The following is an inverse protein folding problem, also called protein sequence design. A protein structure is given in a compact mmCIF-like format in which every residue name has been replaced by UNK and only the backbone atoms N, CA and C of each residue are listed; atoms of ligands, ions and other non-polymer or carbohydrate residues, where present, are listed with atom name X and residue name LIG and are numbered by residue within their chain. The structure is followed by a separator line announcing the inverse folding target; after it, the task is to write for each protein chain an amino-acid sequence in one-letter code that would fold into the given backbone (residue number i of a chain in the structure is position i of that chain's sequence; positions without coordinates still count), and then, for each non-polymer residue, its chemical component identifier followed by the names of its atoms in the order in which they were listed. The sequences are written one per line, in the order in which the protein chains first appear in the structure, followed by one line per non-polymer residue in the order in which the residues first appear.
data_IF_290139431145
#
_entry.id   IF_290139431145
#
_cell.length_a   1.000
_cell.length_b   1.000
_cell.length_c   1.000
_cell.angle_alpha   90.00
_cell.angle_beta   90.00
_cell.angle_gamma   90.00
#
_symmetry.space_group_name_H-M   'P 1'
#
loop_
_entity.id
_entity.type
_entity.pdbx_description
1 polymer ?
#
# COMPACT_ATOMS: atom_id res chain seq x y z
N UNK A 1 -16.94 30.34 -45.16
CA UNK A 1 -16.98 30.52 -43.41
C UNK A 1 -16.86 29.07 -43.09
N UNK A 2 -15.86 28.64 -42.28
CA UNK A 2 -14.98 27.17 -42.08
C UNK A 2 -15.56 26.94 -40.23
N UNK A 3 -16.26 26.70 -39.59
CA UNK A 3 -16.25 26.08 -38.08
C UNK A 3 -14.96 25.05 -38.23
N UNK A 4 -13.98 25.42 -37.25
CA UNK A 4 -13.47 23.95 -36.44
C UNK A 4 -14.54 23.64 -35.72
N UNK A 5 -15.02 21.96 -35.62
CA UNK A 5 -15.55 21.20 -34.92
C UNK A 5 -14.16 19.83 -34.92
N UNK A 6 -13.80 19.82 -33.11
CA UNK A 6 -12.86 18.83 -33.25
C UNK A 6 -12.19 18.27 -31.69
N UNK A 7 -12.42 19.37 -30.71
CA UNK A 7 -12.20 19.40 -29.70
C UNK A 7 -12.95 18.89 -28.24
N UNK A 8 -13.84 19.13 -28.89
CA UNK A 8 -15.15 18.40 -27.76
C UNK A 8 -15.21 17.39 -27.35
N UNK A 9 -14.66 16.19 -27.95
CA UNK A 9 -15.35 14.71 -27.64
C UNK A 9 -14.07 13.75 -27.13
N UNK A 10 -12.72 14.45 -27.29
CA UNK A 10 -11.48 13.94 -26.24
C UNK A 10 -11.56 14.25 -24.64
N UNK A 11 -11.90 15.08 -24.53
CA UNK A 11 -12.14 15.86 -23.36
C UNK A 11 -13.42 14.79 -22.28
N UNK A 12 -14.70 14.52 -22.82
CA UNK A 12 -16.00 13.85 -22.36
C UNK A 12 -15.73 12.62 -21.68
N UNK A 13 -14.87 11.98 -22.55
CA UNK A 13 -13.96 10.50 -22.61
C UNK A 13 -13.17 10.06 -21.47
N UNK A 14 -12.29 10.92 -20.91
CA UNK A 14 -10.91 11.21 -20.19
C UNK A 14 -11.91 11.20 -19.01
N UNK A 15 -13.12 12.40 -18.72
CA UNK A 15 -13.72 12.63 -17.50
C UNK A 15 -14.77 11.70 -17.18
N UNK A 16 -15.19 10.81 -17.91
CA UNK A 16 -16.05 9.59 -17.65
C UNK A 16 -15.29 8.16 -17.09
N UNK A 17 -14.35 8.17 -17.69
CA UNK A 17 -13.54 6.94 -17.70
C UNK A 17 -12.70 7.43 -15.78
N UNK A 18 -12.35 8.38 -16.15
CA UNK A 18 -11.99 8.69 -14.85
C UNK A 18 -12.92 8.74 -13.29
N UNK A 19 -13.99 8.98 -13.78
CA UNK A 19 -15.19 8.84 -12.46
C UNK A 19 -15.74 7.73 -12.30
N UNK A 20 -15.81 6.80 -13.32
CA UNK A 20 -15.63 5.35 -13.18
C UNK A 20 -14.45 4.73 -12.58
N UNK A 21 -13.53 5.32 -12.65
CA UNK A 21 -12.42 4.65 -11.58
C UNK A 21 -12.64 4.90 -10.35
N UNK A 22 -12.76 5.96 -10.06
CA UNK A 22 -13.56 6.78 -8.76
C UNK A 22 -14.47 5.82 -8.34
N UNK A 23 -15.19 6.23 -8.83
CA UNK A 23 -16.62 5.39 -8.60
C UNK A 23 -16.40 3.41 -8.42
N UNK A 24 -15.72 2.68 -8.79
CA UNK A 24 -14.85 1.76 -8.51
C UNK A 24 -14.22 1.19 -7.21
N UNK A 25 -13.07 2.43 -7.55
CA UNK A 25 -12.69 2.94 -5.96
C UNK A 25 -13.50 2.65 -4.81
N UNK A 26 -13.98 3.71 -4.57
CA UNK A 26 -14.99 3.66 -3.31
C UNK A 26 -16.26 2.57 -3.46
N UNK A 27 -16.43 1.82 -4.40
CA UNK A 27 -17.57 0.91 -3.85
C UNK A 27 -16.51 -0.43 -3.16
N UNK A 28 -15.33 -0.50 -3.88
CA UNK A 28 -14.12 -1.36 -3.49
C UNK A 28 -13.56 -1.12 -1.88
N UNK A 29 -13.58 0.21 -1.71
CA UNK A 29 -13.42 0.67 -0.16
C UNK A 29 -14.70 0.52 0.75
N UNK A 30 -15.65 0.76 -0.22
CA UNK A 30 -17.09 0.97 1.33
C UNK A 30 -17.06 -0.67 1.24
N UNK A 31 -16.97 -1.42 0.62
CA UNK A 31 -17.20 -3.18 0.86
C UNK A 31 -16.02 -3.65 1.65
N UNK A 32 -14.96 -3.00 1.43
CA UNK A 32 -14.25 -3.70 2.36
C UNK A 32 -14.01 -2.76 3.77
N UNK A 33 -14.32 -1.76 4.08
CA UNK A 33 -14.46 -0.74 5.38
C UNK A 33 -16.00 -0.82 5.91
N UNK A 34 -16.76 -1.44 5.16
CA UNK A 34 -18.03 -2.04 6.10
C UNK A 34 -18.11 -2.24 7.78
N UNK A 35 -16.51 -3.06 7.83
CA UNK A 35 -16.45 -3.40 9.12
C UNK A 35 -14.80 -3.40 9.42
N UNK A 36 -14.38 -3.63 11.26
CA UNK A 36 -13.34 -4.23 10.99
C UNK A 36 -13.29 -5.49 10.22
N UNK A 37 -12.22 -6.16 9.32
CA UNK A 37 -11.36 -6.96 8.59
C UNK A 37 -10.43 -7.75 9.46
N UNK A 38 -10.79 -8.10 10.33
CA UNK A 38 -9.86 -8.83 12.01
C UNK A 38 -10.39 -10.21 12.45
N UNK A 39 -9.23 -11.37 12.45
CA UNK A 39 -9.54 -12.44 12.74
C UNK A 39 -10.68 -12.92 14.36
N UNK A 40 -10.64 -11.96 14.80
CA UNK A 40 -11.46 -11.66 16.00
C UNK A 40 -13.12 -11.40 15.52
N UNK A 41 -12.97 -11.30 14.82
CA UNK A 41 -14.39 -10.97 14.08
C UNK A 41 -14.92 -11.93 12.77
N UNK A 42 -15.82 -13.03 13.56
CA UNK A 42 -16.30 -14.25 12.50
C UNK A 42 -16.82 -13.88 11.12
N UNK A 43 -16.23 -14.20 10.07
CA UNK A 43 -16.63 -14.48 8.88
C UNK A 43 -15.52 -12.62 7.80
N UNK A 44 -15.51 -11.80 8.80
CA UNK A 44 -15.09 -10.27 8.31
C UNK A 44 -14.00 -10.61 7.32
N UNK A 45 -12.74 -10.84 7.86
CA UNK A 45 -12.03 -11.55 6.64
C UNK A 45 -11.80 -12.83 5.24
N UNK A 46 -12.73 -13.52 5.89
CA UNK A 46 -13.58 -14.34 4.34
C UNK A 46 -14.08 -13.71 3.77
N UNK A 47 -14.81 -12.74 3.93
CA UNK A 47 -16.02 -12.27 3.50
C UNK A 47 -14.93 -10.81 2.18
N UNK A 48 -14.02 -10.53 3.09
CA UNK A 48 -13.31 -9.42 2.50
C UNK A 48 -12.51 -10.08 1.05
N UNK A 49 -12.06 -11.69 1.62
CA UNK A 49 -10.94 -12.25 0.64
C UNK A 49 -12.17 -12.68 -0.67
N UNK A 50 -13.13 -12.79 -0.04
CA UNK A 50 -14.07 -13.16 -1.28
C UNK A 50 -14.11 -12.28 -2.28
N UNK A 51 -14.62 -10.90 -1.59
CA UNK A 51 -14.46 -9.37 -2.09
C UNK A 51 -13.71 -9.41 -3.47
N UNK A 52 -12.55 -9.46 -2.72
CA UNK A 52 -11.46 -9.29 -3.27
C UNK A 52 -11.21 -10.31 -4.86
N UNK A 53 -10.86 -11.84 -4.43
CA UNK A 53 -11.03 -12.78 -5.22
C UNK A 53 -12.45 -12.35 -6.37
N UNK A 54 -13.27 -12.16 -6.28
CA UNK A 54 -14.75 -11.85 -7.10
C UNK A 54 -13.97 -10.60 -8.29
N UNK A 55 -13.63 -9.64 -7.69
CA UNK A 55 -12.96 -8.45 -8.47
C UNK A 55 -11.63 -8.55 -8.93
N UNK A 56 -10.98 -9.50 -8.91
CA UNK A 56 -9.81 -10.09 -9.61
C UNK A 56 -10.31 -10.93 -10.50
N UNK A 57 -10.82 -12.09 -10.67
CA UNK A 57 -11.92 -12.81 -11.37
C UNK A 57 -12.48 -12.08 -12.30
N UNK A 58 -13.31 -11.30 -12.01
CA UNK A 58 -14.36 -10.04 -13.07
C UNK A 58 -12.77 -8.99 -14.23
N UNK A 59 -11.55 -9.03 -13.49
CA UNK A 59 -10.74 -8.29 -13.88
C UNK A 59 -9.76 -9.72 -14.79
N UNK A 60 -10.13 -10.64 -14.24
CA UNK A 60 -9.41 -11.95 -15.53
C UNK A 60 -8.41 -12.25 -14.95
N UNK A 61 -7.99 -12.56 -13.77
CA UNK A 61 -7.32 -12.84 -12.74
C UNK A 61 -7.87 -14.31 -12.15
N UNK A 62 -6.57 -15.15 -11.81
CA UNK A 62 -6.36 -16.06 -11.21
C UNK A 62 -6.14 -16.06 -9.68
N UNK A 63 -6.95 -15.86 -8.55
CA UNK A 63 -6.72 -15.72 -7.32
C UNK A 63 -7.34 -17.02 -6.54
N UNK A 64 -6.07 -17.49 -5.60
CA UNK A 64 -5.83 -18.44 -4.69
C UNK A 64 -5.29 -17.67 -3.47
N UNK A 65 -6.13 -18.64 -2.33
CA UNK A 65 -5.84 -18.20 -1.38
C UNK A 65 -4.51 -19.30 -0.46
N UNK A 66 -3.56 -18.74 0.30
CA UNK A 66 -2.43 -19.52 0.80
C UNK A 66 -2.54 -19.43 2.03
N UNK A 67 -2.97 -20.37 2.58
CA UNK A 67 -3.37 -20.64 4.19
C UNK A 67 -1.46 -20.84 4.98
N UNK A 68 -1.64 -20.21 5.82
CA UNK A 68 -0.28 -20.35 7.17
C UNK A 68 -0.66 -20.56 8.15
N UNK A 69 -0.14 -21.12 9.19
CA UNK A 69 0.29 -20.71 10.35
C UNK A 69 1.58 -20.68 10.77
N UNK A 70 1.17 -19.77 12.15
CA UNK A 70 2.41 -18.96 13.01
C UNK A 70 2.78 -19.82 14.46
N UNK A 71 3.76 -20.42 14.82
CA UNK A 71 3.72 -20.58 16.43
C UNK A 71 3.44 -19.54 17.04
N UNK A 72 2.99 -20.09 18.89
CA UNK A 72 2.51 -18.85 20.06
C UNK A 72 4.25 -18.13 19.88
N UNK A 73 3.90 -17.18 19.81
CA UNK A 73 5.13 -16.13 20.03
C UNK A 73 4.35 -14.91 20.99
N UNK A 74 6.03 -13.96 21.63
CA UNK A 74 5.67 -12.46 21.90
C UNK A 74 5.14 -11.40 20.77
N UNK A 75 4.10 -10.78 20.48
CA UNK A 75 3.54 -9.95 19.30
C UNK A 75 3.38 -8.37 19.53
N UNK A 76 3.57 -7.76 18.91
CA UNK A 76 2.67 -6.41 18.75
C UNK A 76 1.27 -6.67 18.69
N UNK A 77 0.73 -5.59 19.68
CA UNK A 77 -0.86 -5.46 19.51
C UNK A 77 -1.47 -5.46 18.75
N UNK A 78 -2.83 -6.07 18.06
CA UNK A 78 -3.97 -4.95 16.96
C UNK A 78 -4.83 -5.13 17.75
N UNK A 79 -4.92 -4.46 19.02
CA UNK A 79 -5.98 -4.42 19.83
C UNK A 79 -6.70 -2.99 19.32
N UNK A 80 -6.19 -2.45 18.56
CA UNK A 80 -6.42 -0.62 18.21
C UNK A 80 -6.30 0.11 19.43
N UNK A 81 -5.20 0.35 20.27
CA UNK A 81 -5.18 1.43 21.29
C UNK A 81 -4.39 2.44 21.25
N UNK A 82 -4.70 3.74 20.77
CA UNK A 82 -4.27 4.70 20.17
C UNK A 82 -3.87 5.23 21.48
N UNK A 83 -2.08 5.33 21.28
CA UNK A 83 -1.24 5.74 22.40
C UNK A 83 -0.85 5.21 23.78
N UNK A 84 -1.09 4.10 23.37
CA UNK A 84 -0.52 2.71 24.52
C UNK A 84 1.07 2.41 24.50
N UNK A 85 2.13 2.08 25.63
CA UNK A 85 3.16 1.82 24.83
C UNK A 85 3.16 0.54 24.08
N UNK A 86 4.39 0.12 23.40
CA UNK A 86 3.95 -1.26 22.02
C UNK A 86 3.61 -2.37 23.03
N UNK A 87 2.70 -2.72 22.95
CA UNK A 87 2.04 -3.90 23.94
C UNK A 87 2.00 -4.82 23.52
N UNK A 88 3.47 -5.71 23.41
CA UNK A 88 3.60 -6.73 23.43
C UNK A 88 2.48 -8.07 24.27
N UNK A 89 2.35 -8.81 23.03
CA UNK A 89 1.04 -9.68 24.20
C UNK A 89 1.39 -10.95 23.58
N UNK A 90 1.73 -11.93 24.40
CA UNK A 90 1.53 -13.58 24.16
C UNK A 90 0.14 -14.22 22.98
N UNK A 91 1.04 -14.22 21.93
CA UNK A 91 -0.48 -14.81 21.31
C UNK A 91 -0.07 -15.94 20.80
N UNK A 92 -1.23 -16.72 20.91
CA UNK A 92 -1.16 -18.37 20.56
C UNK A 92 -1.00 -18.25 19.09
N UNK A 93 -1.11 -19.88 18.71
CA UNK A 93 -0.40 -20.41 16.99
C UNK A 93 -1.74 -19.06 16.44
N UNK A 94 -1.56 -18.39 15.60
CA UNK A 94 -2.62 -17.66 14.52
C UNK A 94 -2.70 -18.55 12.93
N UNK A 95 -3.83 -18.66 12.55
CA UNK A 95 -3.97 -19.02 11.10
C UNK A 95 -4.57 -17.80 10.29
N UNK A 96 -3.68 -17.65 9.44
CA UNK A 96 -3.77 -16.40 8.40
C UNK A 96 -3.91 -16.91 6.92
N UNK A 97 -4.07 -16.28 6.18
CA UNK A 97 -4.86 -16.75 4.55
C UNK A 97 -4.55 -15.31 3.66
N UNK A 98 -3.41 -15.49 3.14
CA UNK A 98 -3.19 -14.38 1.55
C UNK A 98 -4.02 -14.60 0.58
N UNK A 99 -4.38 -13.96 0.05
CA UNK A 99 -4.42 -13.73 -1.38
C UNK A 99 -3.81 -13.88 -2.75
N UNK A 100 -3.21 -14.81 -3.44
CA UNK A 100 -2.58 -14.35 -4.36
C UNK A 100 -3.16 -14.64 -5.83
N UNK A 101 -2.89 -13.65 -6.89
CA UNK A 101 -3.67 -13.59 -8.11
C UNK A 101 -2.59 -13.30 -9.38
N UNK A 102 -2.91 -14.13 -10.36
CA UNK A 102 -2.08 -14.15 -11.35
C UNK A 102 -2.59 -13.88 -12.51
N UNK A 103 -1.76 -13.72 -13.76
CA UNK A 103 -2.26 -13.80 -14.90
C UNK A 103 -1.57 -14.58 -15.87
N UNK A 104 -1.41 -15.85 -16.48
CA UNK A 104 -0.52 -17.04 -17.07
C UNK A 104 0.39 -17.73 -15.72
N UNK A 105 -0.54 -18.23 -15.16
CA UNK A 105 0.37 -19.53 -14.51
C UNK A 105 0.42 -18.82 -12.90
N UNK A 106 1.23 -20.07 -12.40
CA UNK A 106 1.46 -19.62 -10.98
C UNK A 106 2.84 -18.69 -10.65
N UNK A 107 3.23 -18.15 -9.65
CA UNK A 107 4.32 -17.23 -9.52
C UNK A 107 5.26 -18.18 -9.78
N UNK A 108 6.44 -17.05 -10.13
CA UNK A 108 7.79 -17.78 -10.26
C UNK A 108 8.86 -16.27 -10.60
N UNK A 109 9.97 -17.14 -10.31
CA UNK A 109 11.11 -16.08 -9.89
C UNK A 109 11.04 -14.73 -11.33
N UNK A 110 11.67 -13.73 -10.97
CA UNK A 110 11.54 -12.81 -11.88
C UNK A 110 9.85 -12.13 -12.00
N UNK A 111 9.05 -12.13 -11.62
CA UNK A 111 7.91 -11.95 -11.32
C UNK A 111 7.90 -10.23 -10.02
N UNK A 112 7.12 -9.49 -10.57
CA UNK A 112 7.13 -7.85 -9.68
C UNK A 112 5.54 -8.40 -8.65
N UNK A 113 5.98 -8.40 -7.37
CA UNK A 113 4.80 -8.69 -6.67
C UNK A 113 4.09 -6.89 -6.24
N UNK A 114 2.76 -6.80 -6.13
CA UNK A 114 2.26 -5.39 -5.83
C UNK A 114 1.41 -6.14 -4.37
N UNK A 115 1.61 -5.48 -3.37
CA UNK A 115 1.26 -6.11 -1.85
C UNK A 115 0.25 -4.78 -1.28
N UNK A 116 -0.78 -5.36 -0.76
CA UNK A 116 -1.45 -4.43 0.18
C UNK A 116 -1.90 -5.54 0.97
N UNK A 117 -2.23 -5.28 2.70
CA UNK A 117 -2.29 -5.47 3.43
C UNK A 117 -4.03 -5.70 3.39
N UNK A 118 -4.69 -7.14 3.84
CA UNK A 118 -6.37 -6.87 3.55
C UNK A 118 -6.79 -6.92 5.28
N UNK A 119 -6.04 -7.21 6.24
CA UNK A 119 -6.38 -7.13 7.72
C UNK A 119 -6.50 -5.58 8.48
N UNK A 120 -7.33 -5.29 9.27
CA UNK A 120 -7.49 -4.19 9.71
C UNK A 120 -6.62 -4.62 11.37
N UNK A 121 -6.36 -3.04 12.12
CA UNK A 121 -6.75 -3.45 13.74
C UNK A 121 -7.98 -3.83 13.95
N UNK A 122 -8.62 -4.09 15.23
CA UNK A 122 -9.71 -5.05 15.59
C UNK A 122 -11.07 -3.74 15.78
N UNK A 123 -10.68 -2.07 15.67
CA UNK A 123 -11.38 -1.50 16.22
C UNK A 123 -11.47 -0.11 15.26
N UNK A 124 -10.93 -0.82 13.71
CA UNK A 124 -10.74 0.47 12.87
C UNK A 124 -11.40 -0.65 11.67
N UNK A 125 -12.60 0.15 11.26
CA UNK A 125 -13.02 -0.41 9.75
C UNK A 125 -11.86 -0.68 8.36
N UNK A 126 -10.95 0.57 8.91
CA UNK A 126 -9.53 0.22 7.80
C UNK A 126 -9.73 0.76 6.32
N UNK A 127 -10.58 1.90 6.28
CA UNK A 127 -10.70 2.61 5.08
C UNK A 127 -9.28 3.29 4.70
N UNK A 128 -8.33 4.35 5.32
CA UNK A 128 -7.55 4.11 4.52
C UNK A 128 -6.20 3.05 4.85
N UNK A 129 -6.29 2.57 5.83
CA UNK A 129 -5.52 1.35 6.75
C UNK A 129 -6.22 -0.27 6.68
N UNK A 130 -6.14 -0.73 5.33
CA UNK A 130 -5.75 -0.45 4.30
C UNK A 130 -6.55 -0.84 2.90
N UNK A 131 -8.08 -0.54 3.45
CA UNK A 131 -9.10 -0.72 1.64
C UNK A 131 -8.35 0.25 1.05
N UNK A 132 -8.03 1.05 1.44
CA UNK A 132 -7.20 1.90 0.34
C UNK A 132 -6.29 1.42 -0.88
N UNK A 133 -5.05 0.43 -0.12
CA UNK A 133 -4.44 -0.10 -0.92
C UNK A 133 -4.85 -1.45 -1.49
N UNK A 134 -5.69 -2.43 -0.86
CA UNK A 134 -6.51 -2.97 -1.83
C UNK A 134 -7.50 -2.89 -2.94
N UNK A 135 -7.85 -1.31 -2.78
CA UNK A 135 -8.79 -1.16 -3.77
C UNK A 135 -7.56 -0.68 -4.84
N UNK A 136 -6.76 0.34 -4.40
CA UNK A 136 -5.82 0.30 -5.92
C UNK A 136 -5.44 -0.69 -6.94
N UNK A 137 -4.71 -1.89 -5.81
CA UNK A 137 -4.49 -3.07 -5.97
C UNK A 137 -4.88 -3.79 -7.07
N UNK A 138 -6.98 -3.57 -6.57
CA UNK A 138 -7.75 -4.40 -7.43
C UNK A 138 -8.05 -3.22 -8.77
N UNK A 139 -7.59 -2.34 -8.48
CA UNK A 139 -8.06 -1.10 -9.99
C UNK A 139 -6.51 -1.22 -11.25
N UNK A 140 -5.29 -1.28 -10.18
CA UNK A 140 -4.22 -1.89 -11.05
C UNK A 140 -4.66 -3.51 -12.10
N UNK A 141 -5.04 -4.53 -10.92
CA UNK A 141 -5.04 -5.45 -11.92
C UNK A 141 -6.29 -5.38 -13.29
N UNK A 142 -7.18 -4.22 -12.58
CA UNK A 142 -8.66 -4.34 -13.71
C UNK A 142 -7.86 -3.56 -15.29
N UNK A 143 -6.79 -2.54 -14.82
CA UNK A 143 -6.09 -2.16 -16.08
C UNK A 143 -4.79 -2.71 -16.88
N UNK A 144 -4.18 -3.45 -15.91
CA UNK A 144 -2.87 -4.34 -16.81
C UNK A 144 -3.44 -5.57 -17.30
N UNK A 145 -4.11 -5.09 -18.39
CA UNK A 145 -4.22 -6.31 -19.68
C UNK A 145 -3.30 -6.08 -20.90
N UNK A 146 -2.62 -7.42 -21.00
CA UNK A 146 -1.95 -7.73 -22.01
C UNK A 146 -0.33 -7.96 -22.13
N UNK A 147 -0.27 -7.35 -20.95
CA UNK A 147 1.26 -6.80 -20.43
C UNK A 147 2.25 -7.98 -20.75
N UNK A 148 3.30 -7.68 -21.36
CA UNK A 148 4.36 -8.90 -21.18
C UNK A 148 4.76 -9.17 -19.72
N UNK A 149 5.15 -7.87 -18.89
CA UNK A 149 5.66 -7.92 -17.79
C UNK A 149 4.72 -9.03 -16.71
N UNK A 150 5.22 -10.06 -15.95
CA UNK A 150 4.65 -10.61 -14.49
C UNK A 150 4.16 -9.64 -13.67
N UNK A 151 3.10 -9.56 -13.37
CA UNK A 151 2.84 -8.86 -11.75
C UNK A 151 1.83 -9.89 -11.04
N UNK A 152 2.16 -10.15 -10.04
CA UNK A 152 1.46 -10.76 -9.19
C UNK A 152 0.80 -9.82 -8.33
N UNK A 153 -0.40 -9.97 -8.09
CA UNK A 153 -1.25 -9.37 -7.15
C UNK A 153 -1.14 -10.24 -5.72
N UNK A 154 -0.94 -9.29 -4.65
CA UNK A 154 -0.85 -10.37 -3.18
C UNK A 154 -1.76 -9.04 -2.24
N UNK A 155 -2.62 -10.10 -1.68
CA UNK A 155 -3.08 -9.40 -0.42
C UNK A 155 -2.73 -9.94 0.79
N UNK A 156 -2.05 -9.34 1.77
CA UNK A 156 -1.24 -10.30 2.50
C UNK A 156 -2.62 -10.26 3.81
N UNK A 157 -2.10 -11.48 4.79
CA UNK A 157 -2.99 -11.37 6.13
C UNK A 157 -2.03 -11.12 6.78
N UNK A 158 -2.84 -10.89 8.71
CA UNK A 158 -1.74 -10.83 9.41
C UNK A 158 -0.78 -9.54 9.54
N UNK A 159 -0.75 -8.60 8.85
CA UNK A 159 0.40 -7.65 8.67
C UNK A 159 0.86 -7.03 10.01
N UNK A 160 -0.59 -6.79 10.63
CA UNK A 160 -0.96 -5.91 12.13
C UNK A 160 -0.60 -6.61 13.14
N UNK A 161 0.00 -7.67 12.97
CA UNK A 161 0.83 -8.77 14.07
C UNK A 161 2.31 -8.96 13.65
N UNK A 162 2.84 -8.40 12.68
CA UNK A 162 4.28 -8.71 12.61
C UNK A 162 4.07 -9.14 11.32
N UNK A 163 3.39 -8.44 10.23
CA UNK A 163 3.85 -8.74 9.11
C UNK A 163 3.91 -10.28 8.25
N UNK A 164 3.00 -11.24 9.24
CA UNK A 164 3.02 -12.57 8.95
C UNK A 164 3.18 -12.92 7.69
N UNK A 165 1.96 -12.47 7.15
CA UNK A 165 1.88 -12.75 5.53
C UNK A 165 2.67 -12.79 4.79
N UNK A 166 3.26 -11.33 4.77
CA UNK A 166 4.39 -11.10 3.42
C UNK A 166 5.74 -11.93 4.19
N UNK A 167 6.18 -12.25 5.25
CA UNK A 167 6.84 -13.20 5.80
C UNK A 167 7.11 -14.87 5.94
N UNK A 168 5.66 -14.92 5.48
CA UNK A 168 5.16 -16.43 4.86
C UNK A 168 5.08 -16.08 3.18
N UNK A 169 5.34 -15.56 2.96
CA UNK A 169 5.03 -15.21 1.07
C UNK A 169 6.87 -15.75 0.64
N UNK A 170 7.95 -14.68 1.42
CA UNK A 170 8.87 -15.01 1.07
C UNK A 170 9.38 -16.19 1.21
N UNK A 171 8.91 -17.25 2.23
CA UNK A 171 9.78 -18.31 2.21
C UNK A 171 8.73 -19.64 1.30
N UNK A 172 7.56 -18.92 1.27
CA UNK A 172 6.58 -19.90 0.06
C UNK A 172 6.73 -19.87 -1.25
N UNK A 173 6.82 -18.70 -1.09
CA UNK A 173 6.67 -18.00 -3.34
C UNK A 173 8.07 -17.93 -3.79
N UNK A 174 8.11 -18.24 -4.68
CA UNK A 174 9.38 -17.59 -5.63
C UNK A 174 9.76 -16.14 -5.16
N UNK A 175 10.78 -16.13 -5.64
CA UNK A 175 11.91 -14.88 -5.68
C UNK A 175 11.72 -13.74 -6.63
N UNK A 176 10.41 -12.97 -6.49
CA UNK A 176 10.42 -11.85 -6.57
C UNK A 176 11.52 -10.67 -7.34
N UNK A 177 11.62 -10.01 -8.31
CA UNK A 177 12.72 -9.19 -8.95
C UNK A 177 12.50 -7.70 -8.00
N UNK A 178 11.55 -7.50 -7.97
CA UNK A 178 10.44 -6.07 -7.58
C UNK A 178 9.34 -6.74 -6.48
N UNK A 179 9.27 -5.97 -5.25
CA UNK A 179 8.23 -5.83 -4.64
C UNK A 179 7.53 -4.45 -4.89
N UNK A 180 6.39 -4.06 -4.84
CA UNK A 180 5.68 -2.64 -4.77
C UNK A 180 4.30 -2.64 -3.35
N UNK A 181 4.77 -2.05 -2.65
CA UNK A 181 3.82 -2.43 -1.09
C UNK A 181 3.18 -1.12 -1.00
N UNK A 182 1.89 -1.28 -1.00
CA UNK A 182 0.45 0.03 -0.38
C UNK A 182 0.35 -0.09 1.05
N UNK A 183 0.29 0.94 1.59
CA UNK A 183 -0.39 1.13 2.96
C UNK A 183 -0.86 2.79 3.24
N UNK A 184 -2.09 2.81 3.57
CA UNK A 184 -2.43 4.08 3.76
C UNK A 184 -2.32 4.92 2.18
N UNK A 185 -3.02 4.95 1.60
CA UNK A 185 -3.00 5.41 0.45
C UNK A 185 -4.16 6.19 -0.16
N UNK A 186 -5.14 6.26 0.70
CA UNK A 186 -5.99 7.03 0.27
C UNK A 186 -6.52 8.58 1.37
N UNK A 187 -5.41 8.65 1.95
CA UNK A 187 -5.74 10.04 2.78
C UNK A 187 -5.25 11.07 2.65
N UNK A 188 -5.82 12.40 2.07
CA UNK A 188 -4.73 13.33 1.75
C UNK A 188 -5.32 14.36 2.27
N UNK A 189 -4.54 15.24 3.08
CA UNK A 189 -5.06 16.44 3.85
C UNK A 189 -4.12 17.81 2.91
N UNK A 190 -5.01 18.53 2.37
CA UNK A 190 -4.48 19.74 1.55
C UNK A 190 -4.70 21.23 2.24
N UNK A 191 -4.79 20.85 3.88
CA UNK A 191 -4.72 22.27 4.99
C UNK A 191 -3.15 22.17 5.76
N UNK A 192 -2.96 23.45 5.66
CA UNK A 192 -1.68 23.86 6.00
C UNK A 192 -1.35 23.26 8.11
N UNK A 193 0.31 22.82 8.08
CA UNK A 193 0.20 21.91 8.77
C UNK A 193 -0.14 20.20 9.35
N UNK A 194 -1.34 20.08 8.14
CA UNK A 194 -1.71 18.65 8.16
C UNK A 194 -0.53 17.71 8.30
N UNK A 195 0.38 17.68 7.98
CA UNK A 195 1.39 16.85 7.62
C UNK A 195 2.16 17.31 9.44
N UNK A 196 2.34 16.07 10.21
CA UNK A 196 3.49 16.02 11.05
C UNK A 196 4.55 15.59 10.81
N UNK A 197 6.20 16.52 11.31
CA UNK A 197 7.18 16.55 11.36
C UNK A 197 7.52 16.05 12.68
N UNK A 198 8.11 14.76 13.04
CA UNK A 198 8.61 14.42 14.19
C UNK A 198 9.62 15.09 14.80
N UNK A 199 10.39 15.18 15.88
CA UNK A 199 11.24 16.18 16.16
C UNK A 199 12.53 15.11 15.87
N UNK A 200 13.59 16.18 14.85
CA UNK A 200 14.52 15.31 14.45
C UNK A 200 14.71 14.70 13.53
N UNK A 201 13.67 14.50 12.65
CA UNK A 201 13.38 14.01 11.20
C UNK A 201 14.38 14.75 10.35
N UNK A 202 14.49 16.31 10.04
CA UNK A 202 15.16 16.98 9.65
C UNK A 202 16.77 16.41 9.72
N UNK A 203 17.12 15.64 11.16
CA UNK A 203 18.74 15.45 11.17
C UNK A 203 18.95 14.02 9.74
N UNK A 204 18.10 13.30 9.51
CA UNK A 204 18.64 11.95 9.46
C UNK A 204 17.38 11.85 8.03
N UNK A 205 16.51 12.44 7.64
CA UNK A 205 15.71 13.17 6.54
C UNK A 205 15.62 14.36 5.64
N UNK A 206 17.08 14.90 5.97
CA UNK A 206 16.82 16.24 5.61
C UNK A 206 15.54 16.66 4.34
N UNK A 207 16.05 16.12 2.80
CA UNK A 207 15.36 16.22 1.73
C UNK A 207 13.79 15.90 2.09
N UNK A 208 13.76 15.08 2.74
CA UNK A 208 11.92 14.40 3.19
C UNK A 208 11.76 15.75 4.30
N UNK A 209 12.17 16.26 4.90
CA UNK A 209 11.78 17.54 6.07
C UNK A 209 12.02 18.98 5.27
N UNK A 210 12.68 18.87 4.19
CA UNK A 210 12.67 20.21 3.41
C UNK A 210 11.51 20.19 2.75
N UNK A 211 10.83 19.21 1.90
CA UNK A 211 9.92 19.11 0.98
C UNK A 211 8.63 19.11 1.44
N UNK A 212 8.62 18.83 2.64
CA UNK A 212 7.07 18.66 3.59
C UNK A 212 7.24 20.49 4.12
N UNK A 213 8.39 20.93 4.53
CA UNK A 213 8.34 22.12 5.32
C UNK A 213 7.86 23.09 3.73
N UNK A 214 8.27 22.92 2.44
CA UNK A 214 8.07 23.84 1.22
C UNK A 214 6.47 23.77 0.48
N UNK A 215 5.97 22.49 1.35
CA UNK A 215 4.52 22.68 1.02
C UNK A 215 3.74 23.04 2.45
N UNK A 216 4.04 23.69 3.12
CA UNK A 216 3.32 24.48 3.90
C UNK A 216 2.91 22.95 5.01
N UNK A 217 3.75 22.09 5.18
CA UNK A 217 3.69 21.01 5.75
C UNK A 217 2.20 20.35 5.77
N UNK A 218 1.13 20.67 4.90
CA UNK A 218 0.39 20.13 4.00
C UNK A 218 0.90 18.38 3.66
N UNK A 219 -0.32 17.57 4.17
CA UNK A 219 -0.56 15.73 3.67
C UNK A 219 -0.56 15.82 2.54
N UNK A 220 -0.17 16.54 1.36
CA UNK A 220 -1.31 16.09 0.20
C UNK A 220 0.04 15.85 -0.92
N UNK A 221 0.83 14.45 -0.45
CA UNK A 221 1.88 14.04 -1.36
C UNK A 221 1.65 12.79 -0.71
N UNK A 222 2.12 11.79 -1.83
CA UNK A 222 2.15 10.50 -1.65
C UNK A 222 3.63 10.43 -1.22
N UNK A 223 4.24 9.57 -0.36
CA UNK A 223 5.79 9.12 0.36
C UNK A 223 6.16 7.89 -0.61
N UNK A 224 6.90 8.08 -1.77
CA UNK A 224 7.84 7.06 -2.27
C UNK A 224 9.35 6.34 -1.45
N UNK A 225 9.11 5.43 -1.09
CA UNK A 225 10.34 5.08 -0.02
C UNK A 225 10.92 3.76 -1.07
N UNK A 226 12.19 4.08 -1.00
CA UNK A 226 12.97 3.20 -1.69
C UNK A 226 14.19 2.93 -1.20
N UNK A 227 15.29 1.87 -1.97
CA UNK A 227 16.60 2.14 -1.82
C UNK A 227 17.12 2.04 -3.33
N UNK A 228 18.64 1.96 -3.60
CA UNK A 228 19.43 2.13 -4.61
C UNK A 228 18.82 0.69 -5.57
N UNK A 229 18.61 -0.63 -4.99
CA UNK A 229 17.91 -1.57 -5.56
C UNK A 229 17.03 -1.42 -6.46
N UNK A 230 15.88 -0.31 -5.69
CA UNK A 230 14.31 -0.37 -6.54
C UNK A 230 14.38 1.13 -7.21
N UNK A 231 15.33 1.69 -7.30
CA UNK A 231 15.56 3.16 -7.83
C UNK A 231 15.21 3.52 -9.09
N UNK A 232 15.41 2.60 -9.83
CA UNK A 232 14.66 2.36 -11.02
C UNK A 232 13.20 2.89 -11.40
N UNK A 233 12.79 1.58 -10.34
CA UNK A 233 11.35 1.77 -10.51
C UNK A 233 10.57 2.91 -9.91
N UNK A 234 11.10 3.55 -8.57
CA UNK A 234 10.63 4.50 -7.93
C UNK A 234 10.75 6.02 -8.68
N UNK A 235 11.40 6.69 -9.68
CA UNK A 235 11.85 7.09 -10.79
C UNK A 235 10.47 7.30 -11.66
N UNK A 236 10.81 6.15 -12.19
CA UNK A 236 9.62 5.57 -13.20
C UNK A 236 8.00 5.90 -12.80
N UNK A 237 7.82 5.70 -11.52
CA UNK A 237 6.69 5.31 -10.86
C UNK A 237 6.75 7.12 -10.35
N UNK A 238 7.57 7.50 -9.90
CA UNK A 238 7.12 9.10 -9.56
C UNK A 238 7.11 9.70 -11.11
N UNK A 239 7.54 9.55 -12.21
CA UNK A 239 7.45 10.26 -13.27
C UNK A 239 6.27 10.01 -13.99
N UNK A 240 5.32 8.96 -13.94
CA UNK A 240 4.18 8.43 -14.06
C UNK A 240 3.20 9.30 -13.03
N UNK A 241 3.04 9.06 -11.74
CA UNK A 241 2.21 9.75 -10.73
C UNK A 241 2.41 11.85 -11.29
N UNK A 242 3.49 12.06 -11.18
CA UNK A 242 3.57 13.64 -12.13
C UNK A 242 2.56 13.95 -13.40
N UNK A 243 2.60 12.61 -14.38
CA UNK A 243 1.55 12.97 -15.64
C UNK A 243 0.27 12.57 -15.06
N UNK A 244 -0.25 12.01 -13.84
CA UNK A 244 -1.79 11.97 -13.63
C UNK A 244 -2.03 13.18 -12.75
N UNK A 245 -1.01 13.64 -12.11
CA UNK A 245 -1.00 15.37 -11.05
C UNK A 245 -1.12 14.59 -9.75
N UNK A 246 -0.15 13.69 -9.38
CA UNK A 246 -0.44 13.01 -8.15
C UNK A 246 1.43 13.60 -7.82
N UNK A 247 1.06 14.68 -6.58
CA UNK A 247 2.50 14.96 -5.95
C UNK A 247 2.70 13.45 -5.44
N UNK A 248 4.60 13.65 -5.37
CA UNK A 248 5.08 12.75 -4.84
C UNK A 248 6.62 13.04 -4.09
N UNK A 249 6.62 12.96 -2.78
CA UNK A 249 7.59 13.00 -2.17
C UNK A 249 8.77 11.78 -2.05
N UNK A 250 10.32 11.47 -2.58
CA UNK A 250 11.17 10.96 -2.48
C UNK A 250 11.53 10.42 -1.23
N UNK A 251 11.47 9.28 -0.67
CA UNK A 251 12.71 9.02 0.72
C UNK A 251 13.49 7.84 -0.11
N UNK A 252 15.02 8.18 -0.29
CA UNK A 252 15.38 7.38 -0.38
C UNK A 252 16.06 6.93 0.88
N UNK A 253 15.93 5.41 1.20
CA UNK A 253 16.32 4.52 2.50
C UNK A 253 17.76 4.88 2.87
N UNK A 254 18.41 5.95 3.77
CA UNK A 254 19.17 5.84 4.29
C UNK A 254 20.48 5.02 4.96
N UNK A 255 19.63 3.91 5.30
CA UNK A 255 20.20 2.94 5.67
C UNK A 255 20.93 2.18 5.81
N UNK A 256 22.07 1.75 5.72
CA UNK A 256 22.93 0.59 5.38
C UNK A 256 22.32 -1.06 4.88
N UNK A 257 21.96 -1.30 3.83
CA UNK A 257 21.53 -2.31 3.14
C UNK A 257 22.76 -3.10 3.45
N UNK A 258 21.96 -4.85 3.75
CA UNK A 258 22.60 -6.02 3.85
C UNK A 258 22.19 -6.36 5.48
N UNK A 259 23.57 -7.55 6.12
CA UNK A 259 23.61 -8.06 7.42
C UNK A 259 23.70 -7.14 8.57
N UNK A 260 24.01 -5.69 8.42
CA UNK A 260 24.06 -4.70 9.53
C UNK A 260 22.34 -3.96 9.71
N UNK A 261 21.92 -4.10 8.61
CA UNK A 261 20.65 -3.09 8.55
C UNK A 261 19.76 -3.64 9.91
N UNK A 262 19.63 -5.02 10.74
CA UNK A 262 19.59 -5.65 12.12
C UNK A 262 19.50 -4.62 12.82
N UNK A 263 20.84 -3.52 13.35
CA UNK A 263 21.41 -2.80 13.53
C UNK A 263 20.99 -1.51 13.50
N UNK A 264 20.76 -1.16 12.52
CA UNK A 264 20.08 0.21 12.17
C UNK A 264 18.65 0.99 13.28
N UNK A 265 18.00 -0.16 13.34
CA UNK A 265 16.89 0.22 13.93
C UNK A 265 17.10 0.51 15.77
N UNK A 266 17.91 0.18 16.10
CA UNK A 266 18.61 0.42 17.47
C UNK A 266 19.43 1.91 17.54
N UNK A 267 19.58 2.09 16.32
CA UNK A 267 20.67 3.54 16.15
C UNK A 267 19.78 4.79 15.69
N UNK A 268 18.54 4.49 15.21
CA UNK A 268 17.49 5.82 15.25
C UNK A 268 16.35 5.57 15.64
N UNK A 269 15.50 5.87 16.66
CA UNK A 269 14.04 5.68 16.64
C UNK A 269 12.85 6.32 15.93
N UNK A 270 13.93 7.34 15.06
CA UNK A 270 13.03 7.82 13.76
C UNK A 270 13.20 7.22 12.74
N UNK A 271 14.25 5.93 12.49
CA UNK A 271 14.24 5.67 11.30
C UNK A 271 13.48 4.33 11.32
N UNK A 272 13.00 3.81 12.95
CA UNK A 272 11.58 2.73 12.73
C UNK A 272 10.78 2.28 12.15
N UNK A 273 10.42 3.60 11.81
CA UNK A 273 9.16 3.84 11.01
C UNK A 273 9.14 3.42 9.47
N UNK A 274 10.54 3.30 8.63
CA UNK A 274 10.62 2.97 7.29
C UNK A 274 10.51 1.22 7.65
N UNK A 275 10.51 1.02 8.65
CA UNK A 275 10.02 -1.14 8.08
C UNK A 275 8.89 -1.25 8.81
N UNK A 276 7.84 -0.38 8.54
CA UNK A 276 5.98 -0.60 9.11
C UNK A 276 5.64 -1.53 8.23
N UNK A 277 5.45 -2.14 7.37
CA UNK A 277 5.08 -2.70 6.61
C UNK A 277 5.45 -3.56 5.85
N UNK A 278 4.92 -4.22 5.14
CA UNK A 278 5.28 -5.59 4.57
C UNK A 278 5.91 -5.79 3.48
N UNK A 279 6.89 -4.76 2.82
CA UNK A 279 8.32 -4.65 1.78
C UNK A 279 9.37 -4.84 2.90
N UNK A 280 8.76 -4.67 4.56
CA UNK A 280 10.33 -4.97 5.26
C UNK A 280 11.48 -5.86 5.30
N UNK A 281 10.39 -7.43 5.19
CA UNK A 281 10.43 -8.35 5.32
C UNK A 281 11.53 -8.68 3.84
N UNK A 282 11.08 -8.54 2.58
CA UNK A 282 11.87 -8.35 1.33
C UNK A 282 12.96 -7.97 1.56
N UNK A 283 12.92 -6.45 1.96
CA UNK A 283 14.36 -5.89 2.39
C UNK A 283 15.04 -6.46 2.94
N UNK A 284 15.06 -6.90 4.34
CA UNK A 284 15.64 -7.91 5.13
C UNK A 284 16.38 -8.95 4.30
N UNK A 285 15.49 -9.37 3.51
CA UNK A 285 15.97 -10.49 2.54
C UNK A 285 16.52 -9.83 1.31
N UNK A 286 16.63 -9.18 0.85
CA UNK A 286 17.83 -8.13 -0.24
C UNK A 286 16.90 -8.23 -1.21
N UNK A 287 15.39 -8.20 -1.62
CA UNK A 287 14.80 -8.21 -2.43
C UNK A 287 14.37 -6.85 -2.74
N UNK A 288 14.59 -6.21 -4.24
CA UNK A 288 14.31 -4.70 -4.09
C UNK A 288 12.84 -4.79 -3.94
N UNK A 289 12.67 -3.64 -3.23
CA UNK A 289 11.09 -3.27 -2.65
C UNK A 289 10.92 -1.79 -2.91
N UNK A 290 9.64 -0.82 -3.24
CA UNK A 290 9.37 0.25 -3.41
C UNK A 290 8.19 0.16 -2.20
N UNK A 291 7.95 1.37 -1.68
CA UNK A 291 6.84 1.23 -0.32
C UNK A 291 6.12 2.75 -0.54
N UNK A 292 4.78 2.54 -0.94
CA UNK A 292 3.93 3.61 -1.08
C UNK A 292 2.93 4.12 -0.28
N UNK A 293 2.81 5.12 0.79
CA UNK A 293 2.18 5.92 1.98
C UNK A 293 2.09 7.08 1.64
N UNK A 294 0.72 7.25 2.35
CA UNK A 294 0.26 8.10 2.60
C UNK A 294 1.04 8.94 3.91
N UNK A 295 1.84 8.37 4.65
CA UNK A 295 2.47 8.52 5.68
C UNK A 295 1.68 8.08 6.97
N UNK A 296 0.10 7.72 6.95
CA UNK A 296 -0.66 7.46 7.95
C UNK A 296 -0.91 8.20 9.09
N UNK A 297 -0.39 7.54 10.26
CA UNK A 297 -1.15 8.10 11.47
C UNK A 297 0.47 9.58 11.67
N UNK A 298 1.28 9.99 11.02
CA UNK A 298 1.91 11.74 11.08
C UNK A 298 1.07 12.12 10.16
N UNK A 299 -0.26 12.06 9.58
CA UNK A 299 -1.51 13.05 8.72
C UNK A 299 -2.49 12.15 9.08
N UNK A 300 -3.28 11.09 9.18
CA UNK A 300 -4.16 10.91 9.26
C UNK A 300 -4.73 10.65 10.85
N UNK A 301 -5.55 11.45 11.35
CA UNK A 301 -6.02 11.28 12.92
C UNK A 301 -7.02 10.44 13.07
N UNK A 302 -7.89 9.52 11.95
CA UNK A 302 -8.26 8.69 12.43
C UNK A 302 -7.37 6.97 11.98
N UNK A 303 -6.41 6.45 11.92
CA UNK A 303 -5.11 5.87 11.56
C UNK A 303 -5.47 4.93 13.43
N UNK A 304 -6.09 3.76 12.84
CA UNK A 304 -6.17 2.45 14.17
C UNK A 304 -7.63 3.51 14.93
N UNK A 305 -8.80 3.79 14.26
CA UNK A 305 -9.65 4.52 14.98
C UNK A 305 -11.05 4.23 14.32
N UNK A 306 -12.05 4.35 15.02
CA UNK A 306 -12.81 3.68 14.35
C UNK A 306 -13.48 4.81 13.23
N UNK A 307 -12.95 6.02 13.13
CA UNK A 307 -13.34 7.49 12.36
C UNK A 307 -12.56 7.11 10.81
N UNK A 308 -11.63 5.83 10.93
CA UNK A 308 -10.74 5.52 9.33
C UNK A 308 -12.17 4.70 8.58
N UNK A 309 -12.49 5.60 8.00
CA UNK A 309 -13.86 5.32 7.45
C UNK A 309 -13.96 6.06 5.85
N UNK A 310 -14.78 5.24 4.54
CA UNK A 310 -14.61 5.69 2.88
C UNK A 310 -14.89 7.13 3.18
N UNK A 311 -15.02 7.54 3.94
CA UNK A 311 -15.59 8.93 2.96
C UNK A 311 -14.38 9.90 3.91
N UNK A 312 -13.40 9.38 4.21
CA UNK A 312 -11.96 10.68 4.58
C UNK A 312 -11.04 10.43 3.23
N UNK A 313 -11.34 9.47 2.40
CA UNK A 313 -10.27 9.17 1.44
C UNK A 313 -10.70 10.41 0.07
N UNK A 314 -9.56 10.96 -0.43
CA UNK A 314 -9.20 11.37 -1.83
C UNK A 314 -9.40 9.85 -2.78
N UNK A 315 -10.61 10.11 -3.69
CA UNK A 315 -10.40 9.02 -4.74
C UNK A 315 -10.18 9.38 -5.97
N UNK A 316 -9.84 10.70 -5.96
CA UNK A 316 -9.09 11.09 -7.33
C UNK A 316 -7.92 10.96 -7.17
N UNK A 317 -7.01 11.20 -6.33
CA UNK A 317 -5.56 10.76 -6.24
C UNK A 317 -5.58 9.38 -6.08
N UNK A 318 -6.36 8.82 -5.39
CA UNK A 318 -6.38 7.22 -5.70
C UNK A 318 -6.24 6.26 -6.93
N UNK A 319 -7.27 6.86 -8.17
CA UNK A 319 -7.37 6.71 -9.28
C UNK A 319 -5.85 7.40 -9.95
N UNK A 320 -5.34 8.22 -9.80
CA UNK A 320 -4.16 8.41 -9.64
C UNK A 320 -2.93 7.94 -9.77
N UNK A 321 -2.88 7.39 -8.40
CA UNK A 321 -2.00 6.57 -8.14
C UNK A 321 -2.23 5.21 -9.14
N UNK A 322 -3.25 4.53 -9.29
CA UNK A 322 -3.77 3.62 -9.59
C UNK A 322 -3.00 3.55 -10.96
N UNK A 323 -3.08 4.61 -12.06
CA UNK A 323 -2.79 5.07 -13.54
C UNK A 323 -1.38 5.39 -13.25
N UNK A 324 -0.86 5.50 -12.47
CA UNK A 324 0.50 5.75 -12.35
C UNK A 324 1.49 4.22 -12.17
N UNK A 325 0.81 3.49 -10.94
CA UNK A 325 1.08 2.10 -10.89
C UNK A 325 1.31 1.17 -12.07
N UNK A 326 -0.33 1.26 -12.76
CA UNK A 326 -0.30 0.75 -14.13
C UNK A 326 0.62 1.05 -15.10
N UNK A 327 1.14 2.50 -15.88
CA UNK A 327 1.82 3.00 -16.80
C UNK A 327 3.59 2.29 -16.25
N UNK A 328 3.65 2.31 -14.55
CA UNK A 328 5.07 1.78 -14.18
C UNK A 328 5.19 0.55 -14.10
N UNK A 329 4.07 -0.27 -14.55
CA UNK A 329 4.49 -1.59 -13.97
C UNK A 329 4.38 -2.42 -15.62
N UNK A 330 3.88 -1.62 -16.68
CA UNK A 330 3.93 -1.54 -17.93
C UNK A 330 5.21 -1.73 -18.93
N UNK A 331 5.79 -1.04 -18.04
CA UNK A 331 6.88 -0.11 -18.79
C UNK A 331 8.21 -1.45 -18.06
N UNK A 332 8.31 -2.11 -17.10
CA UNK A 332 9.03 -3.10 -16.56
C UNK A 332 9.34 -3.96 -17.73
#
# INVERSE_FOLDING_TARGET
MSQPQGDSELADTDTDTDTAVQARLRRDVETLAAGPRHRAIAGSLASARQHCSNELAAAGWSASEQTFTTSPALRMSDAGRPGAPIALRWVPALHGVNVIATRGGPPQAGDTYLLAHLDTVRKSPGADDNASGVAVALEVARQLRGHAHRVVIVLTDLEELGLLGARHLLRSLPRPDLVVCLDAVGYYDDTDRSQALPAGLGLVLPDVARAVRDRARRGDFLLVTHRDSSTTFAHRFQAAADQEGLDTVPLRDPRWAGRGQRYSRWLNPVLMDLDRSDHSPFWRAQVPAVFLSGTAMLRNRSYHRATDTSQTLDYSRMAALAAGLTTSLQAG
#
